data_IF_759651275546
#
_entry.id   IF_759651275546
#
_cell.length_a   1.000
_cell.length_b   1.000
_cell.length_c   1.000
_cell.angle_alpha   90.00
_cell.angle_beta   90.00
_cell.angle_gamma   90.00
#
_symmetry.space_group_name_H-M   'P 1'
#
loop_
_entity.id
_entity.type
_entity.pdbx_description
1 polymer ?
#
# COMPACT_ATOMS: atom_id res chain seq x y z
N UNK A 1 10.80 17.98 -35.72
CA UNK A 1 9.85 17.43 -35.07
C UNK A 1 10.24 15.80 -34.77
N UNK A 2 10.78 15.92 -33.54
CA UNK A 2 11.87 14.03 -33.11
C UNK A 2 10.76 13.85 -31.97
N UNK A 3 10.70 12.94 -32.40
CA UNK A 3 9.30 12.18 -31.62
C UNK A 3 10.03 11.42 -30.52
N UNK A 4 9.94 11.53 -29.23
CA UNK A 4 10.60 10.61 -28.38
C UNK A 4 10.37 9.40 -28.55
N UNK A 5 10.65 8.15 -28.67
CA UNK A 5 10.86 6.96 -28.27
C UNK A 5 10.63 6.60 -27.24
N UNK A 6 9.80 5.89 -26.28
CA UNK A 6 9.88 5.40 -25.32
C UNK A 6 10.64 4.32 -25.62
N UNK A 7 11.90 3.89 -24.91
CA UNK A 7 12.28 2.40 -25.05
C UNK A 7 11.80 1.95 -23.36
N UNK A 8 11.50 0.46 -23.68
CA UNK A 8 11.34 -0.25 -22.72
C UNK A 8 12.30 -0.74 -22.18
N UNK A 9 12.86 -0.12 -20.66
CA UNK A 9 14.04 -1.04 -20.50
C UNK A 9 14.02 -2.48 -19.72
N UNK A 10 14.31 -3.20 -20.21
CA UNK A 10 13.93 -5.15 -19.25
C UNK A 10 14.76 -4.59 -18.57
N UNK A 11 14.08 -4.83 -17.61
CA UNK A 11 15.22 -4.63 -15.75
C UNK A 11 15.48 -6.08 -15.83
N UNK A 12 16.69 -6.24 -16.00
CA UNK A 12 17.32 -7.63 -15.78
C UNK A 12 18.14 -7.28 -14.51
N UNK A 13 16.90 -7.96 -13.73
CA UNK A 13 16.92 -8.69 -12.35
C UNK A 13 15.79 -9.32 -11.60
N UNK A 14 15.92 -10.58 -11.59
CA UNK A 14 15.39 -11.48 -11.02
C UNK A 14 15.35 -11.42 -10.03
N UNK A 15 14.78 -10.40 -9.43
CA UNK A 15 13.50 -10.13 -7.75
C UNK A 15 12.66 -11.22 -7.91
N UNK A 16 13.47 -12.10 -7.23
CA UNK A 16 12.74 -12.36 -6.25
C UNK A 16 11.62 -12.11 -5.46
N UNK A 17 10.83 -11.42 -6.03
CA UNK A 17 9.55 -10.77 -5.35
C UNK A 17 9.19 -11.79 -4.73
N UNK A 18 9.04 -12.38 -3.43
CA UNK A 18 7.77 -13.48 -2.90
C UNK A 18 6.69 -13.31 -3.75
N UNK A 19 6.24 -14.15 -4.36
CA UNK A 19 4.50 -13.80 -4.32
C UNK A 19 3.86 -13.58 -3.48
N UNK A 20 3.77 -12.14 -3.55
CA UNK A 20 3.45 -11.52 -2.34
C UNK A 20 2.05 -11.75 -3.20
N UNK A 21 1.12 -12.84 -2.35
CA UNK A 21 -0.04 -13.54 -2.51
C UNK A 21 -1.17 -12.02 -2.49
N UNK A 22 -1.44 -11.87 -3.64
CA UNK A 22 -2.04 -10.91 -3.53
C UNK A 22 -3.63 -11.06 -2.77
N UNK A 23 -3.41 -11.87 -1.75
CA UNK A 23 -5.21 -11.72 -1.39
C UNK A 23 -6.02 -10.55 -1.69
N UNK A 24 -6.58 -10.92 -2.40
CA UNK A 24 -7.12 -10.48 -3.33
C UNK A 24 -7.89 -9.17 -2.47
N UNK A 25 -7.90 -7.75 -2.46
CA UNK A 25 -8.33 -6.91 -1.61
C UNK A 25 -10.33 -7.10 -2.25
N UNK A 26 -10.57 -7.67 -2.72
CA UNK A 26 -11.57 -8.35 -3.27
C UNK A 26 -12.89 -8.95 -2.34
N UNK A 27 -11.77 -10.31 -2.13
CA UNK A 27 -11.99 -10.71 -1.25
C UNK A 27 -11.83 -10.49 0.61
N UNK A 28 -11.65 -9.38 0.71
CA UNK A 28 -11.26 -8.57 1.94
C UNK A 28 -12.43 -8.54 2.41
N UNK A 29 -12.56 -8.57 3.85
CA UNK A 29 -14.02 -7.93 4.30
C UNK A 29 -13.55 -6.21 4.26
N UNK A 30 -14.75 -5.88 4.81
CA UNK A 30 -15.38 -4.47 4.52
C UNK A 30 -14.88 -3.39 5.19
N UNK A 31 -14.75 -4.72 6.29
CA UNK A 31 -14.00 -3.64 7.63
C UNK A 31 -12.42 -3.14 7.51
N UNK A 32 -11.83 -3.98 6.57
CA UNK A 32 -9.66 -4.27 6.40
C UNK A 32 -9.64 -2.97 5.50
N UNK A 33 -10.99 -2.85 4.61
CA UNK A 33 -10.89 -1.91 3.51
C UNK A 33 -11.09 -0.58 3.72
N UNK A 34 -12.20 -0.36 4.96
CA UNK A 34 -12.17 0.94 5.76
C UNK A 34 -11.00 0.92 6.53
N UNK A 35 -10.55 0.78 7.33
CA UNK A 35 -8.92 0.92 7.71
C UNK A 35 -8.07 1.28 6.61
N UNK A 36 -7.55 0.30 5.82
CA UNK A 36 -7.35 1.15 4.43
C UNK A 36 -7.33 2.14 3.88
N UNK A 37 -8.26 2.58 3.56
CA UNK A 37 -8.67 3.41 3.10
C UNK A 37 -8.78 4.93 4.01
N UNK A 38 -8.83 4.64 4.68
CA UNK A 38 -8.86 5.54 6.40
C UNK A 38 -7.05 5.72 6.08
N UNK A 39 -6.48 4.66 6.39
CA UNK A 39 -4.38 5.34 6.58
C UNK A 39 -4.51 5.70 4.97
N UNK A 40 -4.56 5.26 4.06
CA UNK A 40 -4.11 5.82 2.85
C UNK A 40 -4.74 7.01 2.62
N UNK A 41 -5.84 7.22 2.29
CA UNK A 41 -6.62 8.94 2.68
C UNK A 41 -5.71 9.83 3.56
N UNK A 42 -5.33 9.16 4.98
CA UNK A 42 -4.63 10.01 5.66
C UNK A 42 -3.15 9.98 5.18
N UNK A 43 -2.39 9.02 4.60
CA UNK A 43 -1.18 9.53 4.17
C UNK A 43 -1.12 10.30 3.16
N UNK A 44 -1.86 9.72 2.19
CA UNK A 44 -2.29 11.10 1.37
C UNK A 44 -2.57 12.87 1.47
N UNK A 45 -2.98 12.61 2.17
CA UNK A 45 -3.56 14.37 2.57
C UNK A 45 -2.23 14.63 3.81
N UNK A 46 -1.65 13.91 4.72
CA UNK A 46 -1.06 14.31 5.77
C UNK A 46 0.59 14.09 5.11
N UNK A 47 1.09 15.60 5.59
CA UNK A 47 2.44 16.20 4.03
C UNK A 47 3.57 15.51 5.54
N UNK A 48 3.24 15.49 6.50
CA UNK A 48 3.96 14.79 7.90
C UNK A 48 3.94 13.24 7.91
N UNK A 49 3.07 12.95 6.85
CA UNK A 49 3.29 11.59 6.92
C UNK A 49 3.91 11.15 5.21
N UNK A 50 5.34 10.20 5.58
CA UNK A 50 5.38 10.10 4.28
C UNK A 50 6.17 8.74 3.60
N UNK A 51 5.79 8.23 2.57
CA UNK A 51 5.45 7.18 2.09
C UNK A 51 7.31 6.24 1.63
N UNK A 52 8.05 7.31 1.36
CA UNK A 52 9.40 7.04 1.35
C UNK A 52 10.38 6.15 2.59
N UNK A 53 10.06 7.07 3.53
CA UNK A 53 10.57 7.35 4.97
C UNK A 53 10.25 6.23 6.31
N UNK A 54 8.72 6.19 6.30
CA UNK A 54 7.91 5.47 7.19
C UNK A 54 7.42 6.26 7.99
N UNK A 55 7.67 7.76 7.54
CA UNK A 55 7.39 8.78 9.13
C UNK A 55 5.65 8.89 8.94
N UNK A 56 5.27 8.29 10.22
CA UNK A 56 3.51 8.75 10.09
C UNK A 56 3.99 9.81 11.54
N UNK A 57 3.02 10.66 11.27
CA UNK A 57 2.20 11.30 12.88
C UNK A 57 1.76 10.04 13.23
N UNK A 58 1.53 10.98 14.84
CA UNK A 58 0.76 10.23 15.81
C UNK A 58 -0.46 9.43 15.15
N UNK A 59 -1.45 9.94 14.53
CA UNK A 59 -2.62 9.24 14.13
C UNK A 59 -2.28 8.76 12.89
N UNK A 60 -1.83 9.21 11.99
CA UNK A 60 -1.35 7.71 11.23
C UNK A 60 -0.47 7.02 11.54
N UNK A 61 0.59 6.91 12.54
CA UNK A 61 0.88 5.66 13.40
C UNK A 61 -0.35 4.52 14.34
N UNK A 62 -1.23 5.16 14.79
CA UNK A 62 -2.54 4.73 15.03
C UNK A 62 -3.64 4.13 13.90
N UNK A 63 -3.59 4.36 12.51
CA UNK A 63 -4.29 4.12 11.63
C UNK A 63 -3.94 2.92 10.97
N UNK A 64 -2.17 2.88 11.18
CA UNK A 64 -1.22 1.97 10.65
C UNK A 64 -1.64 0.42 11.65
N UNK A 65 -1.46 0.88 12.95
CA UNK A 65 -1.71 -0.30 14.02
C UNK A 65 -3.25 -0.36 13.73
N UNK A 66 -4.19 0.45 13.78
CA UNK A 66 -5.66 -0.01 13.39
C UNK A 66 -5.21 -1.01 11.87
N UNK A 67 -5.32 -0.69 11.00
CA UNK A 67 -4.76 -1.27 9.74
C UNK A 67 -3.95 -2.75 9.76
N UNK A 68 -2.84 -2.55 10.48
CA UNK A 68 -1.76 -4.28 10.80
C UNK A 68 -2.90 -4.86 11.56
N UNK A 69 -3.82 -4.57 12.51
CA UNK A 69 -4.72 -5.50 13.24
C UNK A 69 -5.88 -5.84 12.73
N UNK A 70 -6.24 -5.43 11.89
CA UNK A 70 -7.64 -5.80 11.12
C UNK A 70 -7.10 -6.77 10.44
N UNK A 71 -7.52 -8.33 10.41
CA UNK A 71 -7.49 -9.27 9.71
C UNK A 71 -7.69 -8.84 8.14
N UNK A 72 -7.12 -9.25 6.90
CA UNK A 72 -7.58 -9.40 5.93
C UNK A 72 -9.05 -9.99 5.37
N UNK A 73 -8.88 -11.27 6.08
CA UNK A 73 -9.90 -12.31 5.52
C UNK A 73 -10.38 -12.70 7.31
N UNK A 74 -12.06 -12.97 7.58
CA UNK A 74 -12.14 -13.18 8.88
C UNK A 74 -11.63 -14.93 8.96
N UNK A 75 -10.86 -15.60 9.13
CA UNK A 75 -10.54 -16.89 8.92
C UNK A 75 -11.75 -17.20 9.89
N UNK A 76 -12.55 -18.19 9.28
CA UNK A 76 -13.87 -18.64 10.47
C UNK A 76 -13.23 -20.77 10.05
#
# INVERSE_FOLDING_TARGET
MDRPLLTLIERGGRQTTPARTYTHAAKAIPEWRHARDQYISHVMACRNCSMPTGRHCPAGADLRITYDQTPMEIHQ
#
